data_IF_133185803631
#
_entry.id   IF_133185803631
#
_cell.length_a   1.000
_cell.length_b   1.000
_cell.length_c   1.000
_cell.angle_alpha   90.00
_cell.angle_beta   90.00
_cell.angle_gamma   90.00
#
_symmetry.space_group_name_H-M   'P 1'
#
loop_
_entity.id
_entity.type
_entity.pdbx_description
1 polymer ?
#
# COMPACT_ATOMS: atom_id res chain seq x y z
N UNK A 1 11.75 -9.24 11.74
CA UNK A 1 11.94 -9.82 12.86
C UNK A 1 12.84 -10.41 13.99
N UNK A 2 13.41 -10.96 13.96
CA UNK A 2 14.33 -11.50 15.44
C UNK A 2 15.36 -10.45 15.52
N UNK A 3 15.76 -9.21 14.56
CA UNK A 3 16.70 -7.81 14.78
C UNK A 3 16.16 -7.17 15.60
N UNK A 4 14.47 -7.12 15.79
CA UNK A 4 13.59 -6.21 16.86
C UNK A 4 13.03 -7.10 17.79
N UNK A 5 13.47 -8.02 17.98
CA UNK A 5 13.20 -9.14 19.07
C UNK A 5 11.58 -9.41 19.27
N UNK A 6 11.26 -9.43 17.88
CA UNK A 6 9.67 -9.99 18.15
C UNK A 6 9.86 -11.35 17.59
N UNK A 7 8.55 -11.94 18.44
CA UNK A 7 8.33 -13.09 17.62
C UNK A 7 7.54 -13.19 16.44
N UNK A 8 8.13 -14.59 15.32
CA UNK A 8 7.91 -14.49 14.22
C UNK A 8 7.21 -15.83 13.98
N UNK A 9 6.06 -16.03 13.23
CA UNK A 9 5.61 -17.19 12.39
C UNK A 9 5.17 -16.99 10.93
N UNK A 10 6.07 -18.11 10.63
CA UNK A 10 5.68 -18.39 9.15
C UNK A 10 4.32 -19.40 8.39
N UNK A 11 3.29 -19.12 7.87
CA UNK A 11 2.39 -19.86 7.45
C UNK A 11 1.81 -19.63 6.19
N UNK A 12 2.23 -21.20 5.46
CA UNK A 12 1.99 -21.39 4.09
C UNK A 12 0.61 -21.28 3.90
N UNK A 13 0.17 -20.36 3.10
CA UNK A 13 -1.53 -19.94 2.63
C UNK A 13 -1.99 -21.04 1.23
N UNK A 14 -0.82 -21.68 0.79
CA UNK A 14 -0.94 -21.97 -0.52
C UNK A 14 -1.91 -22.98 -0.62
N UNK A 15 -2.04 -24.15 0.25
CA UNK A 15 -3.04 -25.44 0.60
C UNK A 15 -4.57 -25.05 0.21
N UNK A 16 -4.47 -23.14 1.11
CA UNK A 16 -6.23 -23.16 1.65
C UNK A 16 -6.29 -22.11 0.55
N UNK A 17 -5.54 -21.58 -0.19
CA UNK A 17 -5.13 -20.84 -0.93
C UNK A 17 -6.26 -21.60 -2.74
N UNK A 18 -5.04 -23.10 -2.44
CA UNK A 18 -5.53 -23.48 -3.69
C UNK A 18 -7.25 -24.55 -3.98
N UNK A 19 -7.19 -24.72 -2.34
CA UNK A 19 -8.97 -25.41 -2.07
C UNK A 19 -9.89 -24.45 -3.23
N UNK A 20 -9.65 -23.08 -1.94
CA UNK A 20 -10.49 -21.75 -2.11
C UNK A 20 -10.61 -21.72 -3.77
N UNK A 21 -9.78 -21.78 -4.65
CA UNK A 21 -9.40 -21.39 -6.01
C UNK A 21 -10.27 -23.24 -6.58
N UNK A 22 -10.39 -24.47 -6.22
CA UNK A 22 -11.14 -25.17 -6.98
C UNK A 22 -12.03 -25.28 -6.51
N UNK A 23 -12.86 -24.15 -5.06
CA UNK A 23 -14.19 -24.54 -4.86
C UNK A 23 -14.95 -23.14 -5.41
N UNK A 24 -14.22 -22.41 -6.03
CA UNK A 24 -15.01 -20.98 -7.16
C UNK A 24 -14.88 -21.29 -8.84
N UNK A 25 -14.38 -22.87 -8.77
CA UNK A 25 -13.33 -22.75 -10.11
C UNK A 25 -12.85 -21.70 -11.12
N UNK A 26 -12.09 -21.48 -10.47
CA UNK A 26 -11.04 -20.59 -10.65
C UNK A 26 -9.35 -21.40 -11.33
N UNK A 27 -9.04 -21.04 -12.11
CA UNK A 27 -7.77 -21.02 -12.79
C UNK A 27 -6.90 -20.58 -12.42
N UNK A 28 -5.91 -21.51 -11.69
CA UNK A 28 -4.92 -20.87 -10.82
C UNK A 28 -3.45 -20.49 -11.61
N UNK A 29 -3.82 -20.70 -13.01
CA UNK A 29 -3.00 -20.33 -14.08
C UNK A 29 -3.29 -18.84 -14.16
N UNK A 30 -4.67 -18.47 -14.46
CA UNK A 30 -5.12 -17.38 -14.68
C UNK A 30 -4.69 -16.08 -13.88
N UNK A 31 -3.75 -15.55 -13.24
CA UNK A 31 -2.83 -14.30 -12.20
C UNK A 31 -4.01 -13.14 -12.09
N UNK A 32 -5.30 -13.25 -12.60
CA UNK A 32 -5.79 -11.99 -11.83
C UNK A 32 -6.35 -11.18 -11.19
N UNK A 33 -7.22 -10.47 -10.96
CA UNK A 33 -7.05 -9.46 -9.49
C UNK A 33 -8.19 -10.89 -8.70
N UNK A 34 -8.78 -11.73 -9.02
CA UNK A 34 -8.64 -13.31 -7.92
C UNK A 34 -8.18 -14.11 -7.44
N UNK A 35 -7.46 -13.99 -8.43
CA UNK A 35 -6.07 -14.73 -7.79
C UNK A 35 -5.39 -13.90 -6.78
N UNK A 36 -5.26 -12.23 -6.89
CA UNK A 36 -4.43 -11.52 -5.95
C UNK A 36 -5.33 -11.48 -5.23
N UNK A 37 -6.64 -10.93 -5.06
CA UNK A 37 -7.67 -10.81 -3.79
C UNK A 37 -7.83 -12.22 -2.51
N UNK A 38 -8.23 -13.32 -3.87
CA UNK A 38 -7.76 -14.47 -2.82
C UNK A 38 -7.30 -14.78 -1.74
N UNK A 39 -5.78 -14.67 -2.48
CA UNK A 39 -4.75 -14.61 -1.35
C UNK A 39 -4.76 -13.47 -0.46
N UNK A 40 -4.70 -12.14 -0.67
CA UNK A 40 -4.74 -11.10 0.24
C UNK A 40 -6.01 -11.55 1.06
N UNK A 41 -6.94 -12.14 1.10
CA UNK A 41 -8.30 -12.36 1.97
C UNK A 41 -7.95 -13.69 3.12
N UNK A 42 -6.98 -14.84 2.32
CA UNK A 42 -6.40 -16.00 3.41
C UNK A 42 -5.58 -15.28 4.24
N UNK A 43 -4.93 -14.23 3.93
CA UNK A 43 -3.95 -13.72 4.64
C UNK A 43 -4.53 -13.26 6.31
N UNK A 44 -5.59 -12.20 5.77
CA UNK A 44 -6.05 -11.70 6.66
C UNK A 44 -7.13 -12.38 7.69
N UNK A 45 -7.70 -12.95 6.91
CA UNK A 45 -8.61 -14.39 7.38
C UNK A 45 -7.23 -15.01 8.91
N UNK A 46 -6.31 -15.70 8.68
CA UNK A 46 -5.49 -15.88 9.38
C UNK A 46 -5.03 -15.10 10.42
N UNK A 47 -4.50 -13.77 10.33
CA UNK A 47 -4.32 -12.38 11.37
C UNK A 47 -5.48 -12.66 12.18
N UNK A 48 -6.71 -12.50 11.58
CA UNK A 48 -7.86 -12.11 12.58
C UNK A 48 -7.98 -13.55 13.67
N UNK A 49 -7.69 -14.81 12.94
CA UNK A 49 -8.19 -16.30 13.49
C UNK A 49 -6.88 -16.21 15.11
N UNK A 50 -5.73 -15.48 14.47
CA UNK A 50 -4.34 -15.53 15.49
C UNK A 50 -4.64 -14.50 16.10
N UNK A 51 -5.22 -13.26 15.87
CA UNK A 51 -5.70 -12.34 17.26
C UNK A 51 -6.72 -12.81 18.55
N UNK A 52 -7.71 -13.78 17.99
CA UNK A 52 -8.13 -14.42 18.86
C UNK A 52 -7.86 -15.43 19.75
N UNK A 53 -6.78 -16.39 18.73
CA UNK A 53 -6.00 -17.29 19.63
C UNK A 53 -5.14 -16.86 20.38
N UNK A 54 -4.47 -15.95 20.34
CA UNK A 54 -3.60 -15.18 21.33
C UNK A 54 -4.17 -14.07 22.34
N UNK A 55 -5.30 -13.62 21.90
CA UNK A 55 -5.88 -12.39 22.82
C UNK A 55 -5.48 -11.16 22.61
N UNK A 56 -4.80 -10.95 21.32
CA UNK A 56 -4.33 -9.84 21.00
C UNK A 56 -5.56 -8.84 19.35
N UNK A 57 -4.55 -7.95 19.16
CA UNK A 57 -5.06 -7.08 18.12
C UNK A 57 -4.15 -7.69 16.83
N UNK A 58 -5.03 -6.98 15.98
CA UNK A 58 -4.17 -6.94 14.25
C UNK A 58 -3.70 -5.21 14.28
N UNK A 59 -2.59 -5.10 14.27
CA UNK A 59 -2.60 -3.77 13.45
C UNK A 59 -2.66 -3.69 12.08
N UNK A 60 -2.42 -2.78 11.34
CA UNK A 60 -2.87 -2.24 9.98
C UNK A 60 -1.34 -1.78 9.46
N UNK A 61 -0.82 -2.17 9.02
CA UNK A 61 -0.02 -1.61 8.09
C UNK A 61 -0.27 -0.86 6.64
N UNK A 62 -1.04 -0.64 6.42
CA UNK A 62 -1.78 -0.09 5.46
C UNK A 62 -1.53 1.61 5.43
N UNK A 63 -1.06 2.49 4.52
CA UNK A 63 -0.79 3.99 4.98
C UNK A 63 -1.71 4.84 3.75
N UNK A 64 -1.37 6.05 4.35
CA UNK A 64 -2.38 6.73 3.71
C UNK A 64 -2.44 6.80 2.23
N UNK A 65 -1.05 6.43 1.49
CA UNK A 65 -1.35 6.90 -0.13
C UNK A 65 -2.17 5.66 -0.70
N UNK A 66 -1.91 4.49 -0.30
CA UNK A 66 -2.98 3.34 -0.46
C UNK A 66 -4.20 3.44 0.08
N UNK A 67 -4.32 4.02 0.95
CA UNK A 67 -6.26 4.19 0.85
C UNK A 67 -6.67 4.71 0.17
N UNK A 68 -5.88 5.94 -0.02
CA UNK A 68 -6.31 7.41 -0.66
C UNK A 68 -6.31 7.04 -2.65
N UNK A 69 -5.45 5.65 -3.01
CA UNK A 69 -5.57 5.16 -4.12
C UNK A 69 -6.46 4.60 -4.35
N UNK A 70 -7.04 3.89 -3.71
CA UNK A 70 -7.79 2.66 -3.31
C UNK A 70 -6.89 1.25 -3.21
N UNK A 71 -5.48 1.20 -3.57
CA UNK A 71 -4.61 0.08 -3.51
C UNK A 71 -4.25 -0.51 -2.65
N UNK A 72 -5.36 -1.27 -2.11
CA UNK A 72 -5.65 -2.36 -1.40
C UNK A 72 -6.67 -3.31 -1.84
N UNK A 73 -6.54 -4.69 -1.36
CA UNK A 73 -7.89 -5.52 -1.75
C UNK A 73 -9.04 -5.81 -0.31
N UNK A 74 -10.03 -5.01 -0.74
CA UNK A 74 -11.52 -5.19 -0.03
C UNK A 74 -11.33 -6.51 0.61
N UNK A 75 -11.59 -6.34 2.21
CA UNK A 75 -11.91 -7.36 3.05
C UNK A 75 -10.67 -8.57 3.08
N UNK A 76 -9.05 -7.42 2.48
CA UNK A 76 -7.97 -8.04 2.62
C UNK A 76 -6.53 -7.41 3.76
N UNK A 77 -6.21 -6.64 2.91
CA UNK A 77 -4.76 -6.30 3.30
C UNK A 77 -5.03 -4.48 4.40
N UNK A 78 -6.17 -4.17 3.66
CA UNK A 78 -6.91 -3.21 4.74
C UNK A 78 -7.72 -3.41 5.53
N UNK A 79 -7.78 -4.61 5.97
CA UNK A 79 -8.46 -4.69 7.40
C UNK A 79 -7.50 -4.97 8.39
N UNK A 80 -8.08 -4.36 9.35
CA UNK A 80 -6.74 -4.76 11.04
C UNK A 80 -7.86 -4.11 12.15
N UNK A 81 -7.84 -3.90 13.31
CA UNK A 81 -8.30 -3.37 14.49
C UNK A 81 -7.76 -2.49 14.84
N UNK A 82 -6.32 -2.04 14.46
CA UNK A 82 -5.78 -0.88 14.69
C UNK A 82 -4.83 -0.39 13.19
N UNK A 83 -5.05 0.53 12.87
CA UNK A 83 -4.30 1.03 11.44
C UNK A 83 -3.34 2.48 11.38
N UNK A 84 -2.37 1.88 12.02
CA UNK A 84 -1.15 2.88 12.88
C UNK A 84 -1.18 3.74 11.97
N UNK A 85 -0.38 3.31 10.56
CA UNK A 85 -0.31 4.42 9.21
C UNK A 85 -1.08 4.83 8.64
N UNK A 86 -2.43 4.93 8.82
CA UNK A 86 -3.59 5.52 8.23
C UNK A 86 -3.27 7.09 7.72
N UNK A 87 -2.89 7.82 8.72
CA UNK A 87 -2.50 9.15 8.35
C UNK A 87 -1.20 9.81 7.55
N UNK A 88 -0.39 8.44 7.45
CA UNK A 88 1.01 8.71 7.15
C UNK A 88 0.88 8.23 5.82
N UNK A 89 1.88 9.22 5.05
CA UNK A 89 1.86 8.94 3.44
C UNK A 89 2.96 8.22 3.14
N UNK A 90 2.74 7.18 2.27
CA UNK A 90 4.48 6.30 1.48
C UNK A 90 5.85 6.97 1.77
N UNK A 91 6.14 8.13 1.19
CA UNK A 91 6.92 8.41 1.67
C UNK A 91 7.50 9.34 2.75
N UNK A 92 6.35 9.10 3.76
CA UNK A 92 6.94 9.97 5.46
C UNK A 92 7.28 7.81 5.69
N UNK A 93 6.18 7.12 5.33
CA UNK A 93 6.88 5.52 6.17
C UNK A 93 8.15 5.62 5.51
N UNK A 94 8.69 5.45 4.04
CA UNK A 94 10.30 4.98 3.96
C UNK A 94 11.01 6.17 4.64
N UNK A 95 10.54 7.67 5.09
CA UNK A 95 11.35 8.62 5.50
C UNK A 95 11.64 8.10 6.99
N UNK A 96 10.66 7.84 7.83
CA UNK A 96 11.14 7.18 8.71
C UNK A 96 11.95 5.83 8.86
N UNK A 97 11.53 4.70 8.17
CA UNK A 97 12.68 3.70 8.08
C UNK A 97 14.09 3.86 7.95
N UNK A 98 14.10 5.05 6.92
CA UNK A 98 15.54 6.20 6.84
C UNK A 98 16.48 6.48 7.89
N UNK A 99 15.10 7.23 9.29
CA UNK A 99 15.48 7.83 10.25
C UNK A 99 16.24 6.74 10.79
N UNK A 100 14.78 5.52 11.32
CA UNK A 100 15.38 4.34 12.37
C UNK A 100 16.91 3.42 11.81
N UNK A 101 17.07 3.41 10.86
CA UNK A 101 18.08 2.74 10.09
C UNK A 101 19.64 3.74 10.28
N UNK A 102 19.73 4.93 10.58
CA UNK A 102 20.59 6.03 10.45
C UNK A 102 21.03 5.64 12.24
N UNK A 103 19.66 5.42 12.92
CA UNK A 103 19.62 5.68 14.28
C UNK A 103 19.95 4.08 15.06
N UNK A 104 20.06 3.29 14.06
CA UNK A 104 20.67 1.64 14.49
C UNK A 104 21.52 1.25 14.05
N UNK A 105 22.49 -0.01 14.51
CA UNK A 105 23.55 -0.75 13.90
C UNK A 105 23.23 -2.16 14.16
N UNK A 106 24.54 -2.60 13.61
CA UNK A 106 24.58 -4.40 12.88
C UNK A 106 23.59 -4.55 12.27
N UNK A 107 22.69 -5.44 12.24
CA UNK A 107 22.45 -6.32 11.43
C UNK A 107 20.68 -5.65 11.09
N UNK A 108 20.27 -4.85 11.99
CA UNK A 108 18.89 -4.34 11.92
C UNK A 108 19.12 -3.32 11.29
N UNK A 109 20.15 -2.42 10.82
CA UNK A 109 20.88 -1.36 10.07
C UNK A 109 20.93 -2.09 8.96
N UNK A 110 21.34 -2.73 8.40
CA UNK A 110 21.37 -3.29 7.46
C UNK A 110 20.22 -3.94 6.84
N UNK A 111 19.17 -4.75 7.53
CA UNK A 111 18.13 -4.86 7.15
C UNK A 111 16.82 -3.74 7.00
N UNK A 112 17.18 -3.06 7.38
CA UNK A 112 16.16 -1.61 7.39
C UNK A 112 16.61 -0.88 6.07
N UNK A 113 17.78 -1.06 5.41
CA UNK A 113 18.47 -0.13 4.37
C UNK A 113 18.11 -0.95 3.09
N UNK A 114 18.30 -2.27 2.77
CA UNK A 114 18.15 -3.25 1.83
C UNK A 114 16.41 -3.13 2.14
N UNK A 115 15.41 -3.06 2.66
CA UNK A 115 14.25 -2.43 2.87
C UNK A 115 13.84 -1.33 1.90
N UNK A 116 14.59 0.00 2.31
CA UNK A 116 14.29 0.71 1.63
C UNK A 116 14.79 0.79 0.02
N UNK A 117 16.12 -0.12 -0.22
CA UNK A 117 16.38 -0.67 -1.65
C UNK A 117 15.56 -1.43 -2.26
N UNK A 118 14.50 -2.17 -1.57
CA UNK A 118 13.58 -2.87 -2.34
C UNK A 118 12.17 -2.12 -3.01
N UNK A 119 11.97 -2.38 -4.41
CA UNK A 119 11.53 -1.43 -5.08
C UNK A 119 9.50 -1.73 -4.68
N UNK A 120 9.16 -1.28 -4.21
CA UNK A 120 7.30 -1.50 -3.89
C UNK A 120 6.43 -2.29 -5.20
N UNK A 121 6.15 -3.12 -5.07
CA UNK A 121 5.65 -4.19 -6.07
C UNK A 121 4.53 -4.76 -4.96
N UNK A 122 3.50 -5.37 -6.03
CA UNK A 122 2.46 -6.08 -5.90
C UNK A 122 3.46 -7.70 -5.15
N UNK A 123 2.99 -7.74 -4.35
CA UNK A 123 3.68 -9.26 -3.50
C UNK A 123 2.67 -10.72 -3.71
N UNK A 124 1.58 -10.20 -4.07
CA UNK A 124 0.87 -11.59 -4.67
C UNK A 124 1.02 -12.08 -5.68
N UNK A 125 1.49 -11.31 -7.21
CA UNK A 125 2.25 -11.50 -8.13
C UNK A 125 2.98 -13.04 -8.02
N UNK A 126 2.96 -14.01 -8.72
CA UNK A 126 4.29 -14.49 -9.04
C UNK A 126 5.55 -13.91 -9.80
N UNK A 127 6.75 -13.67 -9.23
CA UNK A 127 7.63 -13.46 -9.85
C UNK A 127 7.91 -13.80 -11.47
N UNK A 128 8.69 -13.23 -12.91
CA UNK A 128 8.64 -13.25 -13.49
C UNK A 128 9.37 -14.46 -13.89
N UNK A 129 9.75 -14.81 -15.19
CA UNK A 129 10.70 -16.50 -15.70
C UNK A 129 12.13 -16.03 -15.16
N UNK A 130 12.45 -15.43 -14.80
CA UNK A 130 13.95 -14.68 -14.31
C UNK A 130 13.64 -14.40 -12.70
N UNK A 131 12.81 -15.02 -12.27
CA UNK A 131 12.73 -14.45 -10.43
C UNK A 131 12.85 -13.16 -10.23
N UNK A 132 12.24 -12.16 -10.98
CA UNK A 132 12.46 -10.79 -10.89
C UNK A 132 11.08 -9.96 -10.23
N UNK A 133 10.92 -9.36 -9.77
CA UNK A 133 9.66 -8.73 -9.68
C UNK A 133 8.73 -8.07 -10.93
N UNK A 134 7.68 -9.02 -11.19
CA UNK A 134 7.22 -8.64 -12.62
C UNK A 134 6.34 -7.68 -12.84
N UNK A 135 6.24 -6.51 -12.03
CA UNK A 135 5.71 -5.69 -11.76
C UNK A 135 5.98 -4.43 -10.73
N UNK A 136 6.28 -3.13 -10.78
CA UNK A 136 6.07 -2.08 -9.61
C UNK A 136 5.27 -1.28 -9.67
N UNK A 137 4.76 -0.97 -8.49
CA UNK A 137 3.37 -0.50 -8.11
C UNK A 137 3.46 1.05 -8.55
N UNK A 138 4.31 1.47 -8.64
CA UNK A 138 4.91 2.53 -9.16
C UNK A 138 4.67 3.20 -10.77
N UNK A 139 4.77 1.71 -11.60
CA UNK A 139 4.46 1.81 -12.72
C UNK A 139 3.15 2.00 -13.30
N UNK A 140 2.33 1.64 -12.72
CA UNK A 140 0.81 1.42 -12.34
C UNK A 140 0.23 2.90 -11.68
N UNK A 141 0.84 3.39 -10.79
CA UNK A 141 -0.25 4.12 -10.11
C UNK A 141 0.67 5.60 -10.32
N UNK A 142 2.30 5.47 -10.70
CA UNK A 142 2.30 6.93 -10.79
C UNK A 142 3.61 7.01 -9.32
N UNK A 143 4.33 7.53 -9.39
CA UNK A 143 5.26 8.21 -8.27
C UNK A 143 4.84 8.31 -7.16
N UNK A 144 5.21 7.88 -5.82
CA UNK A 144 4.40 7.89 -4.68
C UNK A 144 4.57 9.37 -4.13
N UNK A 145 5.44 10.10 -4.33
CA UNK A 145 6.11 11.46 -4.02
C UNK A 145 5.41 12.47 -4.87
N UNK A 146 4.43 12.61 -5.69
CA UNK A 146 3.38 13.24 -6.46
C UNK A 146 2.21 13.37 -5.77
N UNK A 147 1.77 11.67 -5.54
CA UNK A 147 0.55 11.37 -4.75
C UNK A 147 0.66 11.75 -3.39
N UNK A 148 1.76 12.07 -3.10
CA UNK A 148 1.86 12.21 -1.27
C UNK A 148 1.64 13.91 -1.05
N UNK A 149 2.61 14.18 -2.17
CA UNK A 149 2.37 15.72 -2.02
C UNK A 149 0.37 16.62 -2.30
N UNK A 150 0.10 15.93 -3.80
CA UNK A 150 -1.30 16.37 -3.81
C UNK A 150 -2.14 15.78 -2.61
N UNK A 151 -1.76 15.11 -1.65
CA UNK A 151 -2.55 14.18 -0.83
C UNK A 151 -2.43 15.09 0.36
N UNK A 152 -0.95 16.11 0.78
CA UNK A 152 -0.89 17.11 1.64
C UNK A 152 -1.48 17.82 1.34
N UNK A 153 -1.13 18.87 0.38
CA UNK A 153 -2.14 19.93 0.23
C UNK A 153 -3.98 19.88 0.16
N UNK A 154 -4.42 18.81 -0.28
CA UNK A 154 -5.73 18.41 -0.53
C UNK A 154 -6.45 18.24 1.27
N UNK A 155 -5.95 17.10 1.83
CA UNK A 155 -6.20 16.71 2.79
C UNK A 155 -5.68 18.16 4.17
N UNK A 156 -4.66 18.51 3.81
CA UNK A 156 -4.14 19.49 5.23
C UNK A 156 -4.88 20.74 4.77
N UNK A 157 -4.72 21.20 3.65
CA UNK A 157 -5.18 22.62 3.29
C UNK A 157 -6.62 22.91 2.20
N UNK A 158 -7.29 21.49 2.16
CA UNK A 158 -8.05 21.60 1.22
C UNK A 158 -7.78 22.70 -0.30
N UNK A 159 -6.45 22.52 -0.52
CA UNK A 159 -6.59 23.24 -1.97
C UNK A 159 -7.29 22.47 -2.94
N UNK A 160 -7.45 23.12 -4.03
CA UNK A 160 -8.05 22.80 -5.16
C UNK A 160 -6.90 22.30 -5.64
N UNK A 161 -7.64 21.27 -6.84
CA UNK A 161 -6.45 20.35 -7.63
C UNK A 161 -5.59 21.37 -8.68
N UNK A 162 -5.96 22.63 -8.97
CA UNK A 162 -5.14 23.07 -10.13
C UNK A 162 -4.16 24.27 -9.73
N UNK A 163 -4.65 24.52 -8.07
CA UNK A 163 -3.25 25.15 -7.28
C UNK A 163 -2.15 24.23 -7.25
N UNK A 164 -2.62 22.83 -6.45
CA UNK A 164 -1.81 21.57 -5.91
C UNK A 164 -1.03 21.35 -7.57
N UNK A 165 -1.31 21.34 -8.44
CA UNK A 165 -0.94 20.98 -9.74
C UNK A 165 0.50 22.20 -10.29
N UNK A 166 -0.33 23.57 -10.38
CA UNK A 166 0.42 24.62 -9.79
C UNK A 166 2.05 24.28 -9.18
N UNK A 167 1.51 24.38 -7.91
CA UNK A 167 2.77 23.95 -7.38
C UNK A 167 3.97 23.19 -7.24
N UNK A 168 3.24 21.56 -7.73
CA UNK A 168 3.68 20.48 -7.60
C UNK A 168 4.76 20.67 -9.02
N UNK A 169 4.43 21.49 -10.35
CA UNK A 169 5.19 21.83 -11.55
C UNK A 169 6.20 23.00 -10.69
N UNK A 170 6.07 23.49 -10.23
CA UNK A 170 7.48 24.44 -9.68
C UNK A 170 7.82 23.30 -8.75
N UNK A 171 7.45 22.68 -8.12
CA UNK A 171 8.40 21.87 -6.41
C UNK A 171 9.32 20.78 -7.05
N UNK A 172 8.39 20.21 -8.25
CA UNK A 172 9.45 19.35 -9.42
C UNK A 172 10.15 19.77 -10.85
N UNK A 173 9.63 20.95 -10.43
CA UNK A 173 10.55 20.95 -11.90
C UNK A 173 12.08 20.56 -12.45
N UNK A 174 12.17 19.56 -13.42
CA UNK A 174 13.50 18.93 -13.51
C UNK A 174 13.53 17.38 -13.70
N UNK A 175 12.22 17.18 -12.37
CA UNK A 175 12.39 16.09 -12.12
C UNK A 175 11.28 15.13 -12.59
N UNK A 176 10.14 15.86 -12.95
CA UNK A 176 9.00 14.72 -13.40
C UNK A 176 8.80 15.92 -14.90
N UNK A 177 7.50 15.27 -15.79
CA UNK A 177 6.98 15.56 -17.06
C UNK A 177 6.30 16.48 -16.69
N UNK A 178 4.96 17.52 -17.12
CA UNK A 178 4.11 17.71 -17.09
C UNK A 178 3.13 16.60 -17.70
N UNK A 179 3.19 15.54 -18.00
CA UNK A 179 2.21 14.51 -18.54
C UNK A 179 2.04 13.51 -16.91
N UNK A 180 3.35 13.75 -16.15
CA UNK A 180 3.03 12.57 -15.07
C UNK A 180 2.70 13.26 -13.87
N UNK A 181 2.95 15.02 -14.13
CA UNK A 181 2.48 15.45 -13.06
C UNK A 181 0.65 16.25 -12.88
N UNK A 182 0.64 15.84 -14.57
CA UNK A 182 -0.91 16.04 -14.35
C UNK A 182 -1.94 14.82 -14.11
N UNK A 183 -0.94 13.81 -14.41
CA UNK A 183 -2.02 12.26 -14.12
C UNK A 183 -2.03 12.23 -12.70
N UNK A 184 -1.57 12.62 -11.48
CA UNK A 184 -0.92 12.53 -10.28
C UNK A 184 -2.21 13.76 -9.80
N UNK A 185 -2.52 14.81 -10.86
CA UNK A 185 -3.64 15.89 -10.26
C UNK A 185 -5.59 15.21 -10.63
N UNK A 186 -5.08 14.65 -11.90
CA UNK A 186 -6.15 13.73 -12.21
C UNK A 186 -6.75 12.72 -11.44
N UNK A 187 -6.37 12.21 -10.95
CA UNK A 187 -6.72 10.63 -9.94
C UNK A 187 -7.10 11.42 -8.70
N UNK A 188 -6.63 12.41 -8.17
CA UNK A 188 -7.22 12.91 -7.25
C UNK A 188 -8.39 13.79 -7.78
N UNK A 189 -8.40 13.72 -8.68
CA UNK A 189 -10.41 14.73 -9.03
C UNK A 189 -11.33 14.48 -8.45
N UNK A 190 -12.37 15.05 -8.21
CA UNK A 190 -13.31 14.66 -7.62
C UNK A 190 -13.84 13.58 -8.72
N UNK A 191 -14.35 13.46 -9.89
CA UNK A 191 -15.03 12.87 -10.89
C UNK A 191 -13.55 11.37 -10.85
N UNK A 192 -12.86 11.56 -10.51
CA UNK A 192 -11.71 9.65 -10.62
C UNK A 192 -11.76 9.05 -9.08
N UNK A 193 -12.11 10.17 -8.22
CA UNK A 193 -12.85 9.59 -6.61
C UNK A 193 -14.15 9.31 -6.38
N UNK A 194 -14.80 9.59 -7.55
CA UNK A 194 -16.25 9.76 -7.27
C UNK A 194 -16.66 8.31 -8.16
N UNK A 195 -15.72 7.85 -9.10
CA UNK A 195 -15.98 6.67 -10.04
C UNK A 195 -15.33 5.37 -9.80
N UNK A 196 -14.28 5.10 -9.06
CA UNK A 196 -13.81 4.11 -8.33
C UNK A 196 -14.69 3.95 -6.88
N UNK A 197 -15.68 2.56 -7.13
CA UNK A 197 -16.31 1.85 -6.14
C UNK A 197 -15.77 1.66 -4.83
N UNK A 198 -14.49 1.40 -4.72
CA UNK A 198 -13.38 1.18 -3.68
C UNK A 198 -13.51 2.31 -2.90
N UNK A 199 -13.12 3.50 -3.71
CA UNK A 199 -12.55 5.30 -3.14
C UNK A 199 -13.56 5.74 -2.26
N UNK A 200 -14.94 5.46 -2.47
CA UNK A 200 -16.38 6.16 -1.79
C UNK A 200 -16.43 5.56 -0.02
N UNK A 201 -16.10 4.62 -0.19
CA UNK A 201 -15.76 4.16 1.57
C UNK A 201 -14.88 4.75 2.28
N UNK A 202 -13.57 5.19 1.52
CA UNK A 202 -12.16 5.64 2.03
C UNK A 202 -12.23 7.05 2.60
N UNK A 203 -13.35 8.04 1.35
CA UNK A 203 -13.19 9.55 1.51
C UNK A 203 -14.05 9.93 3.09
N UNK A 204 -15.49 8.73 3.18
CA UNK A 204 -16.18 9.16 4.15
C UNK A 204 -15.68 8.55 5.48
N UNK A 205 -14.37 7.73 5.64
CA UNK A 205 -13.57 7.77 6.82
C UNK A 205 -12.64 8.28 7.11
N UNK A 206 -11.91 9.08 6.08
CA UNK A 206 -11.00 9.95 6.21
C UNK A 206 -11.94 11.79 6.63
N UNK A 207 -13.13 11.97 6.39
CA UNK A 207 -13.76 12.91 7.48
C UNK A 207 -14.22 12.51 8.50
N UNK A 208 -14.48 11.65 9.21
CA UNK A 208 -14.11 11.16 10.39
C UNK A 208 -12.75 11.52 11.25
N UNK A 209 -11.91 11.47 10.75
CA UNK A 209 -10.43 11.39 11.42
C UNK A 209 -10.11 12.85 11.66
N UNK A 210 -10.88 13.73 11.22
CA UNK A 210 -10.00 15.26 10.72
C UNK A 210 -11.46 16.10 12.00
#
# INVERSE_FOLDING_TARGET
PEAYGVSFEDINITKAVRQHFADINHDESVTNITYENSQARERTQILMDLSNKYNGLVIGTGDLSELALGWATYNGDHMSMYAVNVSIPKTLVRYLTAYEAQHSEGILKTVLLDVLDTPVSPELLPPDKNGEIAQKTEDVVGPYELHDFFLYYLVRFGFEPNKIYYLAKKSFAGKYDNAQSKSGSQLLSEDSLLSSSSVHVCLTDLRLVL
#
